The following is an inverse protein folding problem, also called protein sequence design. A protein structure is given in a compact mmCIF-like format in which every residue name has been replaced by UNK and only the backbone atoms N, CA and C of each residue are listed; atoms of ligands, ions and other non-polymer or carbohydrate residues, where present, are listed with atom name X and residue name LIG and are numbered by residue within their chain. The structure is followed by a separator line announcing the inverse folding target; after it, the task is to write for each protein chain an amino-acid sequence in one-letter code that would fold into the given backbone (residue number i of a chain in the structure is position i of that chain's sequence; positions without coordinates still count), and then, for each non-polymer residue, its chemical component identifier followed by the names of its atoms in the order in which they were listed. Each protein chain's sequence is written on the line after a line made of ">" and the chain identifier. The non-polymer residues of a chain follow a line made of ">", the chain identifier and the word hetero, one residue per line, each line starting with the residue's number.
data_IF_987755571672
#
_entry.id   IF_987755571672
#
_cell.length_a   1.000
_cell.length_b   1.000
_cell.length_c   1.000
_cell.angle_alpha   90.00
_cell.angle_beta   90.00
_cell.angle_gamma   90.00
#
_symmetry.space_group_name_H-M   'P 1'
#
loop_
_entity.id
_entity.type
_entity.pdbx_description
1 polymer ?
#
# COMPACT_ATOMS: atom_id res chain seq x y z
N UNK A 1 34.36 -43.74 -15.70
CA UNK A 1 35.38 -43.15 -15.68
C UNK A 1 35.11 -42.96 -14.03
N UNK A 2 35.62 -44.31 -13.31
CA UNK A 2 35.52 -44.79 -12.16
C UNK A 2 35.99 -43.85 -10.85
N UNK A 3 36.17 -43.05 -10.51
CA UNK A 3 36.95 -42.28 -9.31
C UNK A 3 37.39 -42.96 -8.24
N UNK A 4 38.54 -43.92 -8.01
CA UNK A 4 38.76 -44.82 -6.57
C UNK A 4 39.63 -43.97 -5.86
N UNK A 5 39.02 -43.58 -4.61
CA UNK A 5 39.55 -42.91 -3.65
C UNK A 5 39.93 -44.00 -2.61
N UNK A 6 41.91 -43.91 -2.80
CA UNK A 6 42.21 -45.03 -1.72
C UNK A 6 41.93 -43.85 -0.47
N UNK A 7 41.81 -44.73 0.80
CA UNK A 7 42.17 -44.23 2.25
C UNK A 7 42.66 -45.21 2.94
N UNK A 8 43.89 -44.44 3.20
CA UNK A 8 45.13 -45.39 4.10
C UNK A 8 44.29 -45.38 5.51
N UNK A 9 44.44 -46.36 6.12
CA UNK A 9 44.55 -46.90 7.33
C UNK A 9 44.41 -45.80 8.77
N UNK A 10 43.49 -45.20 9.37
CA UNK A 10 44.16 -44.27 10.62
C UNK A 10 42.24 -44.36 11.39
N UNK A 11 42.23 -45.63 11.84
CA UNK A 11 41.12 -45.74 12.92
C UNK A 11 41.38 -44.36 13.72
N UNK A 12 39.93 -43.77 13.55
CA UNK A 12 39.99 -42.64 14.72
C UNK A 12 38.76 -43.23 15.77
N UNK A 13 38.91 -42.85 16.83
CA UNK A 13 37.93 -43.33 17.87
C UNK A 13 36.75 -42.81 17.81
N UNK A 14 35.63 -43.53 17.72
CA UNK A 14 34.27 -42.86 17.16
C UNK A 14 34.32 -42.04 18.59
N UNK A 15 34.63 -41.76 19.62
CA UNK A 15 34.17 -40.02 20.44
C UNK A 15 34.66 -38.88 19.47
N UNK A 16 36.07 -38.93 18.60
CA UNK A 16 36.50 -37.63 18.51
C UNK A 16 35.25 -37.59 16.99
N UNK A 17 34.80 -38.41 16.36
CA UNK A 17 33.62 -38.36 15.13
C UNK A 17 32.43 -38.15 15.79
N UNK A 18 31.89 -38.10 16.60
CA UNK A 18 31.11 -37.14 17.24
C UNK A 18 30.66 -35.96 17.27
N UNK A 19 31.63 -35.48 18.03
CA UNK A 19 32.15 -34.11 18.20
C UNK A 19 32.30 -33.51 16.87
N UNK A 20 32.80 -34.06 16.18
CA UNK A 20 33.64 -33.55 14.55
C UNK A 20 31.94 -32.80 13.89
N UNK A 21 31.40 -34.30 14.03
CA UNK A 21 29.80 -34.26 13.03
C UNK A 21 28.89 -33.45 13.63
N UNK A 22 28.66 -33.21 15.23
CA UNK A 22 28.03 -31.96 16.07
C UNK A 22 28.33 -30.76 15.29
N UNK A 23 29.64 -30.26 15.13
CA UNK A 23 30.68 -29.35 15.09
C UNK A 23 30.13 -28.79 13.73
N UNK A 24 30.01 -29.92 12.86
CA UNK A 24 29.45 -29.61 11.62
C UNK A 24 28.15 -29.17 11.05
N UNK A 25 27.36 -30.02 11.50
CA UNK A 25 25.84 -30.03 12.01
C UNK A 25 25.66 -28.07 12.42
N UNK A 26 26.27 -27.85 13.27
CA UNK A 26 26.28 -26.36 14.22
C UNK A 26 26.36 -25.32 13.24
N UNK A 27 27.71 -25.73 12.19
CA UNK A 27 28.28 -24.74 11.53
C UNK A 27 27.19 -25.15 9.86
N UNK A 28 26.84 -25.43 9.59
CA UNK A 28 26.04 -25.79 8.74
C UNK A 28 24.41 -24.67 9.00
N UNK A 29 24.34 -25.22 9.77
CA UNK A 29 22.79 -24.38 10.82
C UNK A 29 23.12 -22.86 10.86
N UNK A 30 24.99 -22.34 11.07
CA UNK A 30 24.80 -21.40 11.38
C UNK A 30 24.85 -20.83 9.42
N UNK A 31 25.17 -21.41 8.06
CA UNK A 31 25.44 -21.32 7.35
C UNK A 31 23.69 -20.98 6.79
N UNK A 32 23.15 -21.55 7.35
CA UNK A 32 21.50 -21.82 6.83
C UNK A 32 20.75 -20.37 7.13
N UNK A 33 21.49 -19.74 8.32
CA UNK A 33 20.57 -18.12 8.43
C UNK A 33 21.51 -17.42 7.86
N UNK A 34 21.68 -17.55 6.51
CA UNK A 34 22.12 -17.18 5.43
C UNK A 34 21.10 -16.08 4.71
N UNK A 35 21.30 -14.55 5.24
CA UNK A 35 20.53 -13.82 4.42
C UNK A 35 19.11 -13.54 3.72
N UNK A 36 18.11 -13.77 4.45
CA UNK A 36 16.64 -13.25 3.91
C UNK A 36 16.35 -11.83 3.32
N UNK A 37 17.26 -11.55 2.52
CA UNK A 37 17.25 -10.53 1.43
C UNK A 37 15.87 -10.13 1.20
N UNK A 38 15.25 -9.30 1.65
CA UNK A 38 14.29 -8.70 1.64
C UNK A 38 14.16 -8.71 0.14
N UNK A 39 13.06 -9.80 -0.31
CA UNK A 39 12.83 -9.70 -1.70
C UNK A 39 12.44 -8.30 -1.81
N UNK A 40 12.81 -8.07 -3.50
CA UNK A 40 12.74 -6.47 -3.88
C UNK A 40 11.53 -6.60 -4.34
N UNK A 41 11.37 -5.42 -4.48
CA UNK A 41 9.34 -4.85 -4.13
C UNK A 41 9.45 -5.05 -6.00
N UNK A 42 8.27 -5.43 -6.23
CA UNK A 42 8.28 -5.53 -7.75
C UNK A 42 7.52 -4.16 -8.40
N UNK A 43 7.89 -4.13 -9.56
CA UNK A 43 7.06 -2.72 -10.31
C UNK A 43 6.80 -3.66 -11.83
N UNK A 44 5.14 -3.02 -11.55
CA UNK A 44 4.31 -3.70 -12.85
C UNK A 44 3.66 -3.37 -13.18
N UNK A 45 2.69 -3.56 -14.34
CA UNK A 45 1.38 -2.91 -14.61
C UNK A 45 0.45 -4.05 -14.97
N UNK A 46 -0.85 -4.37 -14.29
CA UNK A 46 -1.84 -5.28 -14.06
C UNK A 46 -2.97 -5.53 -14.67
N UNK A 47 -3.00 -6.21 -15.66
CA UNK A 47 -4.18 -6.05 -16.65
C UNK A 47 -5.84 -5.96 -16.07
N UNK A 48 -5.96 -6.42 -15.05
CA UNK A 48 -7.06 -6.54 -14.31
C UNK A 48 -6.95 -5.10 -13.28
N UNK A 49 -6.11 -4.62 -13.13
CA UNK A 49 -5.91 -3.14 -12.80
C UNK A 49 -6.64 -2.13 -14.13
N UNK A 50 -5.74 -2.33 -15.17
CA UNK A 50 -6.08 -1.45 -16.12
C UNK A 50 -7.32 -1.56 -16.29
N UNK A 51 -8.47 -2.83 -16.86
CA UNK A 51 -9.27 -3.41 -17.12
C UNK A 51 -10.87 -2.45 -16.20
N UNK A 52 -9.93 -2.73 -14.77
CA UNK A 52 -11.08 -1.85 -13.69
C UNK A 52 -11.16 -0.52 -13.73
N UNK A 53 -9.78 0.26 -14.59
CA UNK A 53 -9.69 1.48 -14.61
C UNK A 53 -10.18 2.11 -15.43
N UNK A 54 -9.98 1.72 -16.64
CA UNK A 54 -11.08 2.05 -17.89
C UNK A 54 -12.05 1.94 -17.92
N UNK A 55 -12.53 0.72 -17.11
CA UNK A 55 -14.13 0.67 -17.22
C UNK A 55 -15.11 1.80 -16.31
N UNK A 56 -14.35 2.01 -15.30
CA UNK A 56 -14.52 3.15 -14.29
C UNK A 56 -14.52 4.45 -14.95
N UNK A 57 -13.36 4.80 -15.97
CA UNK A 57 -13.59 6.05 -16.52
C UNK A 57 -14.10 5.60 -17.62
N UNK A 58 -14.79 4.91 -18.67
CA UNK A 58 -16.23 4.80 -19.70
C UNK A 58 -17.31 5.06 -18.66
N UNK A 59 -17.43 4.36 -17.46
CA UNK A 59 -18.44 4.78 -16.54
C UNK A 59 -18.60 6.04 -16.39
N UNK A 60 -17.56 7.31 -16.17
CA UNK A 60 -17.83 8.38 -15.87
C UNK A 60 -17.11 9.14 -14.46
N UNK A 61 -16.80 8.27 -13.87
CA UNK A 61 -15.71 8.45 -12.33
C UNK A 61 -14.91 9.20 -12.65
N UNK A 62 -15.34 10.49 -11.64
CA UNK A 62 -14.01 11.48 -12.03
C UNK A 62 -12.81 11.38 -11.52
N UNK A 63 -12.41 10.28 -10.85
CA UNK A 63 -11.03 9.99 -10.35
C UNK A 63 -10.40 8.76 -11.44
N UNK A 64 -10.92 8.47 -12.40
CA UNK A 64 -10.75 8.05 -13.06
C UNK A 64 -10.39 8.39 -14.50
N UNK A 65 -11.20 10.14 -14.72
CA UNK A 65 -11.30 10.26 -16.04
C UNK A 65 -10.53 11.96 -16.12
N UNK A 66 -9.10 11.64 -15.64
CA UNK A 66 -8.30 12.33 -15.26
C UNK A 66 -7.10 12.06 -16.89
N UNK A 67 -6.85 13.47 -17.53
CA UNK A 67 -5.86 12.72 -19.03
C UNK A 67 -4.77 13.10 -18.71
N UNK A 68 -3.91 12.07 -17.85
CA UNK A 68 -2.92 12.45 -17.11
C UNK A 68 -1.61 11.54 -17.87
N UNK A 69 -2.45 10.28 -18.25
CA UNK A 69 -1.54 9.36 -19.29
C UNK A 69 -0.90 9.70 -20.93
N UNK A 70 -1.47 11.53 -21.11
CA UNK A 70 -1.36 11.63 -22.72
C UNK A 70 -1.97 10.72 -23.66
N UNK A 71 -1.03 9.91 -24.73
CA UNK A 71 -1.09 9.28 -25.72
C UNK A 71 -2.42 7.75 -25.00
N UNK A 72 -1.64 7.44 -24.12
CA UNK A 72 -2.67 6.28 -23.91
C UNK A 72 -3.95 6.31 -23.32
N UNK A 73 -4.45 7.58 -23.18
CA UNK A 73 -5.20 7.83 -23.09
C UNK A 73 -6.74 8.44 -24.27
N UNK A 74 -6.27 9.08 -25.24
CA UNK A 74 -6.19 9.07 -26.38
C UNK A 74 -6.19 7.64 -27.17
N UNK A 75 -5.96 6.66 -26.86
CA UNK A 75 -5.53 5.47 -27.60
C UNK A 75 -7.02 4.76 -27.27
N UNK A 76 -7.29 4.72 -25.82
CA UNK A 76 -8.41 4.01 -24.92
C UNK A 76 -9.32 4.78 -25.34
N UNK A 77 -9.47 6.00 -25.40
CA UNK A 77 -10.92 6.67 -25.99
C UNK A 77 -11.32 6.42 -27.49
N UNK A 78 -10.18 6.12 -27.88
CA UNK A 78 -10.93 5.68 -29.76
C UNK A 78 -11.14 4.11 -29.55
N UNK A 79 -10.25 3.44 -29.07
CA UNK A 79 -10.56 2.17 -28.74
C UNK A 79 -11.76 1.87 -28.12
N UNK A 80 -12.23 2.08 -27.08
CA UNK A 80 -13.45 1.62 -26.80
C UNK A 80 -14.65 2.50 -27.33
N UNK A 81 -14.09 3.61 -27.43
CA UNK A 81 -15.24 4.46 -28.35
C UNK A 81 -16.78 3.50 -28.47
N UNK A 82 -16.70 2.82 -29.03
CA UNK A 82 -17.86 1.65 -29.87
C UNK A 82 -18.88 1.36 -28.45
N UNK A 83 -18.01 1.08 -27.57
CA UNK A 83 -18.61 0.47 -26.21
C UNK A 83 -18.86 1.04 -25.26
N UNK A 84 -18.65 2.49 -25.16
CA UNK A 84 -19.85 3.34 -24.11
C UNK A 84 -20.78 3.07 -23.55
N UNK A 85 -21.73 2.72 -24.37
CA UNK A 85 -23.01 1.82 -23.92
C UNK A 85 -22.90 0.63 -24.06
N UNK A 86 -22.23 -0.23 -23.40
CA UNK A 86 -22.10 -1.59 -22.91
C UNK A 86 -22.77 -1.84 -22.04
N UNK A 87 -23.27 -2.99 -21.29
CA UNK A 87 -24.14 -3.23 -20.31
C UNK A 87 -23.25 -3.35 -19.13
N UNK A 88 -21.90 -3.74 -19.21
CA UNK A 88 -21.01 -3.62 -18.25
C UNK A 88 -20.47 -1.77 -17.44
N UNK A 89 -20.53 -1.08 -18.64
CA UNK A 89 -20.27 0.51 -18.16
C UNK A 89 -21.49 1.16 -17.69
N UNK A 90 -22.59 0.90 -18.22
CA UNK A 90 -23.55 0.79 -17.04
C UNK A 90 -24.55 0.53 -15.94
N UNK A 91 -23.70 -0.60 -15.89
CA UNK A 91 -23.52 -1.31 -14.19
C UNK A 91 -22.83 -0.76 -13.39
N UNK A 92 -21.31 -0.79 -13.99
CA UNK A 92 -20.82 -0.05 -13.34
C UNK A 92 -20.65 1.55 -12.66
N UNK A 93 -21.79 2.49 -13.49
CA UNK A 93 -22.42 3.30 -13.00
C UNK A 93 -23.72 3.33 -11.91
N UNK A 94 -24.14 2.27 -12.06
CA UNK A 94 -25.27 1.71 -10.66
C UNK A 94 -24.48 0.87 -9.63
N UNK A 95 -23.21 0.73 -10.02
CA UNK A 95 -22.65 0.55 -8.19
C UNK A 95 -22.22 1.42 -8.12
N UNK A 96 -21.35 2.88 -8.38
CA UNK A 96 -20.95 3.68 -8.18
C UNK A 96 -22.63 4.43 -7.31
N UNK A 97 -23.43 4.49 -7.27
CA UNK A 97 -24.68 5.51 -7.13
C UNK A 97 -25.27 4.59 -6.13
N UNK A 98 -25.83 3.15 -6.23
CA UNK A 98 -25.98 2.38 -5.31
C UNK A 98 -25.41 1.72 -3.57
N UNK A 99 -23.96 1.44 -4.47
CA UNK A 99 -22.78 1.07 -3.12
C UNK A 99 -22.28 1.79 -2.95
N UNK A 100 -21.84 3.09 -3.58
CA UNK A 100 -20.69 4.12 -3.72
C UNK A 100 -19.21 3.50 -3.89
N UNK A 101 -19.21 2.66 -4.97
CA UNK A 101 -18.13 1.61 -5.45
C UNK A 101 -17.19 2.72 -6.04
N UNK A 102 -16.10 3.11 -5.94
CA UNK A 102 -15.48 4.86 -6.17
C UNK A 102 -14.06 4.46 -5.28
N UNK A 103 -13.18 5.17 -6.21
CA UNK A 103 -11.75 5.41 -5.73
C UNK A 103 -11.09 3.95 -5.32
N UNK A 104 -10.23 4.15 -4.10
CA UNK A 104 -10.16 2.52 -3.50
C UNK A 104 -10.61 1.46 -3.48
N UNK A 105 -12.10 1.39 -3.63
CA UNK A 105 -12.92 0.03 -3.66
C UNK A 105 -12.89 -0.36 -4.72
N UNK A 106 -12.36 0.43 -6.48
CA UNK A 106 -12.85 -0.15 -7.12
C UNK A 106 -11.67 -0.84 -7.63
N UNK A 107 -10.32 -0.33 -6.88
CA UNK A 107 -8.78 -1.13 -6.92
C UNK A 107 -8.70 -2.47 -5.98
N UNK A 108 -9.91 -2.17 -5.26
CA UNK A 108 -9.78 -3.58 -3.47
C UNK A 108 -10.52 -4.55 -4.66
N UNK A 109 -11.58 -4.18 -5.41
CA UNK A 109 -11.95 -5.54 -6.39
C UNK A 109 -10.90 -5.91 -7.74
N UNK A 110 -10.48 -4.99 -7.98
CA UNK A 110 -9.28 -5.23 -9.08
C UNK A 110 -8.30 -5.99 -8.85
N UNK A 111 -7.76 -6.15 -7.90
CA UNK A 111 -6.22 -6.61 -7.68
C UNK A 111 -6.93 -7.96 -7.09
N UNK A 112 -7.94 -8.34 -6.71
CA UNK A 112 -8.41 -9.93 -6.08
C UNK A 112 -9.16 -10.40 -7.65
N UNK A 113 -9.08 -10.00 -9.19
CA UNK A 113 -9.15 -10.40 -10.18
C UNK A 113 -8.08 -11.14 -10.36
N UNK A 114 -8.02 -12.57 -10.82
CA UNK A 114 -7.23 -13.19 -11.86
C UNK A 114 -7.68 -13.99 -13.14
N UNK A 115 -6.98 -13.59 -13.80
CA UNK A 115 -7.24 -14.65 -15.09
C UNK A 115 -6.94 -16.01 -15.01
N UNK A 116 -8.41 -17.15 -15.47
CA UNK A 116 -8.00 -18.69 -15.41
C UNK A 116 -8.69 -18.74 -16.35
N UNK A 117 -8.12 -19.71 -17.30
CA UNK A 117 -8.59 -20.13 -18.62
C UNK A 117 -9.43 -19.13 -19.70
N UNK A 118 -8.90 -17.88 -19.20
CA UNK A 118 -9.05 -16.91 -20.64
C UNK A 118 -10.21 -15.88 -19.75
N UNK A 119 -10.89 -16.41 -18.36
CA UNK A 119 -11.78 -15.44 -18.04
C UNK A 119 -10.77 -15.36 -16.46
N UNK A 120 -11.79 -13.78 -16.18
CA UNK A 120 -11.53 -13.45 -14.60
C UNK A 120 -12.21 -13.93 -13.80
N UNK A 121 -12.06 -14.15 -12.48
CA UNK A 121 -12.49 -14.90 -11.17
C UNK A 121 -11.62 -14.24 -9.89
N UNK A 122 -12.37 -14.56 -9.14
CA UNK A 122 -12.37 -13.58 -7.53
C UNK A 122 -11.10 -14.87 -6.69
N UNK A 123 -10.09 -14.27 -6.79
CA UNK A 123 -8.74 -15.32 -6.19
C UNK A 123 -9.39 -15.04 -4.58
N UNK A 124 -9.08 -16.61 -4.34
CA UNK A 124 -9.71 -17.35 -3.12
C UNK A 124 -8.46 -16.73 -1.43
N UNK A 125 -9.25 -15.73 -1.25
CA UNK A 125 -8.64 -15.32 0.24
C UNK A 125 -8.46 -16.10 1.69
N UNK A 126 -7.59 -15.19 1.93
CA UNK A 126 -8.06 -16.31 4.03
C UNK A 126 -8.77 -15.03 4.49
N UNK A 127 -9.72 -15.78 5.80
CA UNK A 127 -10.95 -15.38 6.03
C UNK A 127 -10.81 -13.63 6.85
N UNK A 128 -9.13 -13.41 7.19
CA UNK A 128 -9.30 -12.26 8.00
C UNK A 128 -8.73 -10.85 6.76
N UNK A 129 -8.84 -11.56 5.56
CA UNK A 129 -8.73 -10.30 4.77
C UNK A 129 -9.93 -10.06 4.00
N UNK A 130 -10.76 -9.04 4.62
CA UNK A 130 -12.09 -8.50 3.83
C UNK A 130 -11.71 -7.41 2.29
N UNK A 131 -13.16 -7.94 1.65
CA UNK A 131 -12.76 -7.33 0.86
C UNK A 131 -13.36 -5.94 1.33
N UNK A 132 -13.15 -5.03 0.26
CA UNK A 132 -14.12 -3.15 0.96
C UNK A 132 -15.52 -3.29 0.74
N UNK A 133 -16.05 -2.92 2.09
CA UNK A 133 -17.52 -3.38 2.11
C UNK A 133 -18.67 -2.64 1.65
N UNK A 134 -17.48 -1.76 0.72
CA UNK A 134 -19.38 -1.04 -0.83
C UNK A 134 -19.37 -2.57 -1.47
N UNK A 135 -18.41 -3.30 -1.78
CA UNK A 135 -18.86 -4.55 -2.73
C UNK A 135 -19.69 -5.55 -1.81
N UNK A 136 -20.03 -5.39 -0.50
CA UNK A 136 -20.70 -6.69 0.49
C UNK A 136 -22.30 -6.78 -0.11
N UNK A 137 -22.78 -5.66 -0.57
CA UNK A 137 -24.32 -6.10 -1.19
C UNK A 137 -24.10 -6.40 -2.82
N UNK A 138 -23.27 -6.20 -3.53
CA UNK A 138 -22.56 -6.80 -4.78
C UNK A 138 -22.84 -8.18 -4.86
N UNK A 139 -23.71 -8.58 -5.88
CA UNK A 139 -23.72 -9.87 -6.87
C UNK A 139 -22.26 -10.05 -7.42
N UNK A 140 -21.70 -11.15 -6.85
CA UNK A 140 -20.09 -11.21 -7.06
C UNK A 140 -20.47 -11.99 -8.44
N UNK A 141 -21.49 -12.85 -8.88
CA UNK A 141 -21.23 -14.02 -9.85
C UNK A 141 -21.66 -12.92 -11.25
N UNK A 142 -23.03 -11.99 -11.50
CA UNK A 142 -23.39 -10.99 -12.24
C UNK A 142 -22.40 -10.07 -12.48
N UNK A 143 -21.23 -9.73 -11.45
CA UNK A 143 -20.66 -8.96 -11.84
C UNK A 143 -19.65 -10.04 -12.23
N UNK A 144 -18.64 -10.61 -12.50
CA UNK A 144 -17.84 -11.42 -13.02
C UNK A 144 -18.59 -11.70 -14.60
N UNK A 145 -19.66 -12.22 -14.53
CA UNK A 145 -20.16 -12.62 -15.56
C UNK A 145 -20.58 -10.83 -16.55
N UNK A 146 -20.84 -9.85 -16.05
CA UNK A 146 -20.83 -8.68 -16.77
C UNK A 146 -19.42 -8.67 -17.62
N UNK A 147 -18.38 -8.77 -16.29
CA UNK A 147 -17.02 -8.32 -16.61
C UNK A 147 -16.38 -8.99 -17.53
N UNK A 148 -16.10 -10.53 -17.57
CA UNK A 148 -15.93 -11.34 -18.78
C UNK A 148 -16.72 -10.81 -19.92
N UNK A 149 -17.50 -10.39 -20.06
CA UNK A 149 -18.73 -10.33 -21.44
C UNK A 149 -17.98 -9.16 -21.70
N UNK A 150 -17.67 -7.69 -21.27
CA UNK A 150 -16.85 -6.36 -21.48
C UNK A 150 -15.71 -6.75 -22.22
N UNK A 151 -14.71 -7.88 -21.34
CA UNK A 151 -13.75 -8.19 -21.84
C UNK A 151 -13.63 -9.15 -23.09
N UNK A 152 -14.11 -9.41 -23.23
CA UNK A 152 -14.92 -10.21 -24.75
C UNK A 152 -15.21 -9.76 -25.51
N UNK A 153 -16.37 -8.91 -25.68
CA UNK A 153 -16.59 -8.13 -26.57
C UNK A 153 -15.76 -6.85 -26.98
N UNK A 154 -14.63 -6.87 -26.08
CA UNK A 154 -14.29 -4.87 -26.58
C UNK A 154 -12.39 -5.50 -26.94
N UNK A 155 -12.25 -6.81 -27.28
CA UNK A 155 -11.39 -7.66 -27.33
C UNK A 155 -9.78 -6.91 -26.18
N UNK A 156 -10.54 -6.83 -25.08
CA UNK A 156 -9.26 -6.09 -24.02
C UNK A 156 -7.86 -6.57 -24.07
N UNK A 157 -7.78 -8.20 -24.28
CA UNK A 157 -6.61 -8.64 -24.06
C UNK A 157 -5.43 -8.01 -24.98
N UNK A 158 -6.08 -7.37 -26.54
CA UNK A 158 -5.32 -6.78 -27.42
C UNK A 158 -4.93 -5.55 -27.17
N UNK A 159 -5.90 -4.73 -26.75
CA UNK A 159 -5.85 -3.66 -26.13
C UNK A 159 -4.30 -3.42 -25.29
N UNK A 160 -4.57 -4.43 -24.51
CA UNK A 160 -3.25 -4.50 -22.81
C UNK A 160 -2.04 -4.54 -23.88
N UNK A 161 -1.89 -6.00 -24.73
CA UNK A 161 -0.81 -6.32 -24.96
C UNK A 161 -0.27 -5.25 -26.23
N UNK A 162 -1.11 -4.58 -26.83
CA UNK A 162 -0.43 -4.03 -28.00
C UNK A 162 0.47 -2.51 -27.02
N UNK A 163 -0.66 -2.37 -25.50
CA UNK A 163 0.77 -0.93 -24.68
C UNK A 163 1.51 -1.46 -24.08
N UNK A 164 2.23 -3.08 -23.99
CA UNK A 164 3.19 -3.71 -23.26
C UNK A 164 4.43 -3.09 -23.59
N UNK A 165 4.96 -2.02 -24.21
CA UNK A 165 6.30 -1.32 -24.84
C UNK A 165 5.85 -0.39 -23.80
N UNK A 166 5.19 0.73 -23.82
CA UNK A 166 4.12 2.05 -23.28
C UNK A 166 4.28 1.33 -21.65
N UNK A 167 3.67 0.51 -21.02
CA UNK A 167 3.94 -0.06 -19.82
C UNK A 167 5.64 -0.20 -19.62
N UNK A 168 6.05 -0.94 -20.01
CA UNK A 168 7.50 -1.53 -19.59
C UNK A 168 8.61 0.42 -19.61
N UNK A 169 7.85 1.24 -20.64
CA UNK A 169 8.64 2.57 -20.13
C UNK A 169 8.46 3.05 -18.84
N UNK A 170 6.58 2.90 -18.44
CA UNK A 170 6.47 3.32 -16.96
C UNK A 170 7.21 2.69 -16.07
N UNK A 171 7.08 1.50 -15.95
CA UNK A 171 7.82 0.46 -15.03
C UNK A 171 9.56 0.85 -14.85
N UNK A 172 9.99 1.28 -15.88
CA UNK A 172 11.81 1.43 -15.70
C UNK A 172 11.20 2.76 -15.14
N UNK A 173 11.14 3.84 -15.65
CA UNK A 173 11.23 5.15 -15.03
C UNK A 173 10.67 5.21 -13.72
N UNK A 174 9.62 4.14 -13.12
CA UNK A 174 9.18 4.23 -11.27
C UNK A 174 10.71 3.90 -10.83
N UNK A 175 10.91 2.55 -11.40
CA UNK A 175 12.01 2.33 -10.80
C UNK A 175 13.39 2.72 -10.54
N UNK A 176 13.80 3.85 -11.56
CA UNK A 176 14.84 4.82 -11.92
C UNK A 176 14.63 5.95 -10.96
N UNK A 177 13.70 6.39 -11.31
CA UNK A 177 13.60 8.19 -10.20
C UNK A 177 12.73 8.16 -9.07
N UNK A 178 12.00 6.35 -8.51
CA UNK A 178 10.95 6.38 -7.47
C UNK A 178 11.80 5.55 -6.35
N UNK A 179 12.10 4.06 -7.02
CA UNK A 179 12.42 3.13 -6.59
C UNK A 179 13.99 3.21 -6.06
N UNK A 180 14.45 3.91 -6.80
CA UNK A 180 16.09 3.82 -6.61
C UNK A 180 16.48 4.73 -4.85
N UNK A 181 15.16 6.02 -4.54
CA UNK A 181 15.71 6.44 -3.34
C UNK A 181 15.18 5.48 -2.17
N UNK A 182 14.29 4.19 -2.15
CA UNK A 182 13.90 3.93 -0.95
C UNK A 182 14.69 2.81 -0.30
N UNK A 183 14.75 2.97 0.95
CA UNK A 183 15.61 2.33 1.89
C UNK A 183 14.80 1.39 2.52
N UNK A 184 14.66 0.14 2.00
CA UNK A 184 13.97 -0.87 2.94
C UNK A 184 14.22 -1.44 3.84
N UNK A 185 15.29 -1.72 4.53
CA UNK A 185 15.86 -1.31 5.80
C UNK A 185 15.28 -0.41 6.88
N UNK A 186 15.07 0.98 6.96
CA UNK A 186 14.55 1.92 7.21
C UNK A 186 12.79 1.12 8.03
N UNK A 187 11.97 0.59 7.46
CA UNK A 187 10.70 -0.53 8.24
C UNK A 187 11.10 -1.20 9.28
N UNK A 188 12.15 -1.91 9.01
CA UNK A 188 12.45 -2.75 10.10
C UNK A 188 13.45 -2.41 11.14
N UNK A 189 13.91 -1.41 10.66
CA UNK A 189 14.73 -0.27 11.63
C UNK A 189 13.49 0.62 12.44
N UNK A 190 12.29 1.17 11.70
CA UNK A 190 11.82 2.53 12.24
C UNK A 190 10.64 1.20 13.28
N UNK A 191 10.02 0.32 12.78
CA UNK A 191 9.02 -0.26 13.37
C UNK A 191 9.29 -1.28 14.37
N UNK A 192 10.41 -1.92 14.19
CA UNK A 192 11.36 -2.94 14.92
C UNK A 192 10.98 -4.33 15.11
N UNK A 193 10.23 -4.72 13.62
CA UNK A 193 10.27 -5.86 13.27
C UNK A 193 10.17 -5.95 11.66
N UNK A 194 10.31 -7.03 10.96
CA UNK A 194 10.59 -7.31 9.75
C UNK A 194 9.28 -7.27 8.89
N UNK A 195 8.74 -7.03 7.80
CA UNK A 195 7.73 -7.29 7.09
C UNK A 195 7.23 -8.11 7.32
N UNK A 196 6.18 -8.78 7.68
CA UNK A 196 6.02 -10.12 6.95
C UNK A 196 5.35 -10.41 5.74
N UNK A 197 4.54 -9.22 5.12
CA UNK A 197 4.02 -9.30 3.63
C UNK A 197 4.98 -9.20 2.98
N UNK A 198 4.68 -9.52 1.13
CA UNK A 198 5.41 -8.89 0.85
C UNK A 198 4.70 -7.38 -0.06
N UNK A 199 5.64 -6.73 -0.41
CA UNK A 199 5.49 -5.78 -0.90
C UNK A 199 5.81 -5.48 -2.36
N UNK A 200 4.47 -5.33 -3.48
CA UNK A 200 4.51 -4.18 -4.95
C UNK A 200 3.57 -3.01 -5.13
N UNK A 201 4.65 -2.71 -6.24
CA UNK A 201 3.82 -1.60 -6.68
C UNK A 201 3.04 -1.96 -8.14
N UNK A 202 2.19 -1.38 -8.22
CA UNK A 202 1.31 -1.72 -9.74
C UNK A 202 1.17 0.18 -10.11
N UNK A 203 1.47 -0.12 -11.28
CA UNK A 203 1.40 0.87 -11.99
C UNK A 203 0.03 1.54 -13.10
N UNK A 204 -1.06 2.18 -12.31
CA UNK A 204 -2.16 2.49 -13.16
C UNK A 204 -2.35 3.31 -14.26
N UNK A 205 -2.13 3.39 -15.43
CA UNK A 205 -2.61 3.80 -16.68
C UNK A 205 -3.44 4.75 -16.86
N UNK A 206 -4.68 4.35 -16.76
CA UNK A 206 -5.95 4.85 -16.37
C UNK A 206 -6.18 5.20 -14.69
N UNK A 207 -5.62 5.00 -14.47
CA UNK A 207 -5.77 5.16 -12.48
C UNK A 207 -5.82 6.69 -12.33
N UNK A 208 -6.04 7.50 -13.04
CA UNK A 208 -6.15 8.99 -12.88
C UNK A 208 -5.00 9.66 -11.39
N UNK A 209 -5.27 10.28 -10.73
CA UNK A 209 -4.11 11.12 -9.78
C UNK A 209 -4.29 9.90 -8.54
N UNK A 210 -4.97 8.83 -8.28
CA UNK A 210 -5.12 8.46 -7.25
C UNK A 210 -4.01 7.54 -6.67
N UNK A 211 -3.94 7.10 -6.13
CA UNK A 211 -2.84 6.14 -4.66
C UNK A 211 -3.27 5.73 -4.28
N UNK A 212 -3.45 4.26 -3.76
CA UNK A 212 -3.96 3.21 -3.41
C UNK A 212 -3.05 2.37 -2.42
N UNK A 213 -3.21 2.27 -0.89
CA UNK A 213 -2.32 0.94 -0.42
C UNK A 213 -3.74 0.13 0.07
N UNK A 214 -3.56 -1.33 -1.31
CA UNK A 214 -4.47 -2.25 -0.97
C UNK A 214 -4.00 -3.70 -0.44
N UNK A 215 -4.31 -4.40 0.51
CA UNK A 215 -3.51 -5.72 -0.22
C UNK A 215 -4.38 -6.75 -0.15
N UNK A 216 -3.69 -7.88 -0.24
CA UNK A 216 -4.20 -9.05 -0.95
C UNK A 216 -3.84 -10.26 -0.14
N UNK A 217 -4.43 -11.38 0.31
CA UNK A 217 -3.77 -12.32 1.09
C UNK A 217 -4.82 -13.39 0.23
N UNK A 218 -3.85 -14.50 -0.41
CA UNK A 218 -4.08 -15.74 -1.01
C UNK A 218 -4.41 -16.76 0.17
N UNK A 219 -5.03 -17.50 -0.39
CA UNK A 219 -5.34 -18.44 1.18
C UNK A 219 -3.83 -19.64 0.46
N UNK A 220 -3.55 -19.64 1.63
CA UNK A 220 -2.15 -20.67 1.77
C UNK A 220 -0.97 -20.03 1.50
N UNK A 221 -0.83 -18.69 1.26
CA UNK A 221 0.38 -18.13 1.18
C UNK A 221 0.09 -16.66 1.59
N UNK A 222 1.56 -16.11 1.32
CA UNK A 222 2.05 -14.64 2.06
C UNK A 222 1.17 -13.37 1.66
N UNK A 223 1.12 -12.81 2.75
CA UNK A 223 0.18 -11.80 2.43
C UNK A 223 0.88 -10.47 1.56
N UNK A 224 0.37 -9.98 0.98
CA UNK A 224 0.84 -9.09 -0.32
C UNK A 224 0.16 -7.46 -0.41
N UNK A 225 1.15 -6.78 -0.48
CA UNK A 225 1.12 -5.39 0.06
C UNK A 225 0.81 -4.24 -1.01
N UNK A 226 0.26 -3.93 -2.08
CA UNK A 226 0.16 -3.31 -3.35
C UNK A 226 0.17 -1.65 -2.76
N UNK A 227 1.02 -0.77 -3.39
CA UNK A 227 0.72 0.50 -3.99
C UNK A 227 0.66 1.03 -5.38
N UNK A 228 -0.89 1.35 -5.53
CA UNK A 228 -1.25 1.06 -7.09
C UNK A 228 -1.81 2.69 -7.54
N UNK A 229 -0.63 3.41 -7.99
CA UNK A 229 0.03 4.48 -8.29
C UNK A 229 -0.29 5.01 -9.58
N UNK A 230 -0.73 5.72 -9.90
CA UNK A 230 -0.96 6.64 -11.48
C UNK A 230 -0.55 6.90 -12.11
N UNK A 231 -0.20 6.88 -13.66
CA UNK A 231 0.75 7.39 -14.35
C UNK A 231 0.67 8.90 -15.10
N UNK A 232 2.02 9.31 -14.77
CA UNK A 232 1.86 10.79 -15.03
C UNK A 232 3.13 11.01 -16.51
N UNK A 233 2.71 11.79 -17.47
CA UNK A 233 3.31 12.44 -18.66
C UNK A 233 3.26 14.18 -18.71
N UNK A 234 4.17 14.38 -19.45
CA UNK A 234 4.33 15.64 -19.86
C UNK A 234 3.43 15.67 -21.31
N UNK A 235 3.49 17.07 -22.06
CA UNK A 235 3.24 17.24 -23.52
C UNK A 235 4.12 16.30 -24.30
N UNK A 236 5.08 15.82 -24.18
CA UNK A 236 5.90 15.39 -25.40
C UNK A 236 5.69 13.49 -24.98
N UNK A 237 4.80 12.85 -24.28
CA UNK A 237 4.25 11.53 -23.80
C UNK A 237 5.37 11.25 -22.09
N UNK A 238 6.62 12.01 -21.90
CA UNK A 238 7.18 11.41 -21.27
C UNK A 238 7.38 11.03 -19.80
N UNK A 239 7.23 10.00 -19.28
CA UNK A 239 6.79 10.05 -17.62
C UNK A 239 7.53 10.95 -16.77
N UNK A 240 7.18 11.59 -15.84
CA UNK A 240 7.39 12.60 -14.68
C UNK A 240 7.31 11.98 -13.30
N UNK A 241 7.54 10.76 -13.43
CA UNK A 241 8.49 10.09 -11.79
C UNK A 241 9.09 10.91 -11.76
N UNK A 242 9.54 11.40 -10.20
CA UNK A 242 11.15 12.01 -9.58
C UNK A 242 10.65 11.50 -8.47
N UNK A 243 11.74 12.07 -7.81
CA UNK A 243 12.09 11.49 -6.31
C UNK A 243 10.73 11.89 -5.45
N UNK A 244 9.78 13.04 -5.34
CA UNK A 244 9.14 13.37 -5.00
C UNK A 244 7.46 12.31 -4.64
N UNK A 245 7.86 11.72 -5.20
CA UNK A 245 6.58 10.09 -4.91
C UNK A 245 7.20 9.47 -4.33
N UNK A 246 8.45 9.00 -3.66
CA UNK A 246 8.89 8.56 -2.80
C UNK A 246 8.08 8.09 -1.41
N UNK A 247 8.05 9.39 -0.77
CA UNK A 247 6.94 9.88 0.23
C UNK A 247 5.45 9.04 -0.06
N UNK A 248 5.26 9.28 -1.12
CA UNK A 248 3.68 8.69 -1.56
C UNK A 248 3.77 7.01 -0.77
N UNK A 249 5.15 6.83 -1.89
CA UNK A 249 5.09 5.18 -1.87
C UNK A 249 5.46 4.59 -0.65
N UNK A 250 5.86 5.07 0.24
CA UNK A 250 6.48 5.06 1.67
C UNK A 250 5.21 4.94 2.43
N UNK A 251 4.51 6.13 2.05
CA UNK A 251 2.81 6.60 3.14
C UNK A 251 2.01 4.60 2.75
N UNK A 252 1.85 5.05 1.42
CA UNK A 252 0.92 3.62 1.48
C UNK A 252 1.89 2.15 1.72
N UNK A 253 3.19 1.60 1.85
CA UNK A 253 3.73 0.65 2.51
C UNK A 253 3.20 1.08 4.42
N UNK A 254 3.30 2.24 5.20
CA UNK A 254 3.52 2.33 6.28
C UNK A 254 2.07 1.67 6.73
N UNK A 255 1.02 2.04 6.05
CA UNK A 255 -0.50 1.20 6.37
C UNK A 255 -0.48 -0.54 6.91
N UNK A 256 0.63 -0.86 6.51
CA UNK A 256 0.80 -2.46 6.62
C UNK A 256 1.50 -2.58 8.44
N UNK A 257 2.03 -1.64 8.75
CA UNK A 257 2.23 -1.57 9.65
C UNK A 257 1.54 -0.79 10.86
N UNK A 258 0.39 -0.11 10.77
CA UNK A 258 0.05 1.11 11.98
C UNK A 258 -1.42 0.08 11.53
N UNK A 259 -2.41 0.18 10.40
CA UNK A 259 -3.31 -0.16 10.73
C UNK A 259 -3.74 -1.28 11.31
N UNK A 260 -3.18 -2.39 11.39
CA UNK A 260 -3.75 -3.57 12.36
C UNK A 260 -3.72 -3.14 13.63
N UNK A 261 -2.89 -2.19 13.95
CA UNK A 261 -3.18 -1.81 15.56
C UNK A 261 -4.32 -1.41 16.44
N UNK A 262 -5.10 -0.55 15.35
CA UNK A 262 -6.58 -0.35 16.02
C UNK A 262 -7.55 -1.52 15.73
N UNK A 263 -6.99 -2.46 15.34
CA UNK A 263 -7.76 -3.86 15.28
C UNK A 263 -7.90 -4.68 16.28
N UNK A 264 -6.77 -4.10 16.82
CA UNK A 264 -6.63 -4.74 18.40
C UNK A 264 -7.80 -4.26 19.25
N UNK A 265 -8.60 -5.12 19.75
CA UNK A 265 -9.34 -4.80 20.68
C UNK A 265 -9.18 -3.46 21.73
N UNK A 266 -7.98 -3.90 22.54
CA UNK A 266 -8.04 -3.29 23.34
C UNK A 266 -7.21 -1.96 23.35
N UNK A 267 -6.42 -2.01 21.82
CA UNK A 267 -5.96 -0.44 21.37
C UNK A 267 -7.38 0.38 20.83
N UNK A 268 -8.20 -0.18 20.40
CA UNK A 268 -8.92 0.12 19.66
C UNK A 268 -10.08 0.74 20.92
N UNK A 269 -10.30 0.18 21.79
CA UNK A 269 -11.16 0.88 23.06
C UNK A 269 -10.62 1.85 24.29
N UNK A 270 -9.34 1.92 24.04
CA UNK A 270 -8.50 2.83 24.71
C UNK A 270 -8.24 3.71 24.22
N UNK A 271 -8.64 4.46 22.83
CA UNK A 271 -8.37 5.15 21.76
C UNK A 271 -9.61 6.06 21.48
N UNK A 272 -11.00 4.91 21.47
CA UNK A 272 -12.03 5.36 20.75
C UNK A 272 -12.95 6.69 21.50
N UNK A 273 -13.03 7.05 22.49
CA UNK A 273 -13.13 8.15 23.25
C UNK A 273 -12.33 9.28 22.51
N UNK A 274 -11.07 9.29 22.51
CA UNK A 274 -10.04 10.49 22.17
C UNK A 274 -10.42 10.20 20.77
N UNK A 275 -10.50 9.56 20.23
CA UNK A 275 -10.38 9.82 18.67
C UNK A 275 -11.64 10.37 18.11
N UNK A 276 -13.05 9.71 18.86
CA UNK A 276 -14.23 10.59 18.54
C UNK A 276 -13.67 12.09 19.04
N UNK A 277 -13.67 12.04 19.76
CA UNK A 277 -13.30 14.04 20.48
C UNK A 277 -12.46 14.63 19.52
N UNK A 278 -10.98 14.16 18.85
CA UNK A 278 -10.25 14.44 18.32
C UNK A 278 -10.79 14.87 16.79
N UNK A 279 -11.62 13.80 16.25
CA UNK A 279 -12.70 13.90 14.62
C UNK A 279 -13.92 15.08 14.95
N UNK A 280 -14.14 15.20 16.50
CA UNK A 280 -15.23 15.95 16.62
C UNK A 280 -14.67 17.90 16.35
N UNK A 281 -12.89 18.16 16.35
CA UNK A 281 -12.30 19.10 15.63
C UNK A 281 -12.16 19.31 14.74
N UNK A 282 -12.08 18.20 13.94
CA UNK A 282 -11.34 18.72 12.21
C UNK A 282 -11.79 18.30 11.21
N UNK A 283 -13.62 17.44 11.86
CA UNK A 283 -14.69 16.88 11.07
C UNK A 283 -15.09 17.38 9.76
N UNK A 284 -15.33 18.49 9.30
CA UNK A 284 -15.55 18.79 8.50
C UNK A 284 -14.43 18.90 7.34
N UNK A 285 -13.01 19.56 7.83
CA UNK A 285 -11.93 19.16 6.91
C UNK A 285 -11.81 17.89 6.75
N UNK A 286 -11.25 16.66 7.49
CA UNK A 286 -11.39 15.15 6.95
C UNK A 286 -12.53 14.80 6.54
N UNK A 287 -13.52 15.17 6.69
CA UNK A 287 -15.01 14.83 5.20
C UNK A 287 -14.71 14.80 4.04
N UNK A 288 -13.90 16.59 4.03
CA UNK A 288 -13.64 16.32 1.92
C UNK A 288 -12.41 15.70 1.72
N UNK A 289 -11.19 14.98 2.94
CA UNK A 289 -10.67 14.05 1.89
C UNK A 289 -11.16 12.79 2.34
N UNK A 290 -12.39 12.47 2.30
CA UNK A 290 -13.29 11.26 2.65
C UNK A 290 -12.78 10.31 3.69
N UNK A 291 -12.37 11.01 4.85
CA UNK A 291 -12.25 10.67 6.12
C UNK A 291 -13.15 10.44 6.98
N UNK A 292 -14.31 9.60 7.01
CA UNK A 292 -15.61 9.24 7.65
C UNK A 292 -15.63 9.22 8.68
N UNK A 293 -14.62 8.46 9.70
CA UNK A 293 -14.39 8.37 10.99
C UNK A 293 -13.19 8.53 11.68
N UNK A 294 -12.88 8.28 12.93
CA UNK A 294 -11.53 8.73 14.05
C UNK A 294 -10.67 7.45 13.52
N UNK A 295 -11.13 6.06 13.35
CA UNK A 295 -10.25 5.16 13.27
C UNK A 295 -8.97 5.57 11.99
N UNK A 296 -9.94 6.06 11.42
CA UNK A 296 -9.13 6.68 9.33
C UNK A 296 -8.12 8.19 10.07
N UNK A 297 -8.71 8.40 10.83
CA UNK A 297 -7.76 9.81 11.16
C UNK A 297 -6.69 9.27 11.66
N UNK A 298 -6.85 8.37 12.93
CA UNK A 298 -5.76 8.20 13.79
C UNK A 298 -4.71 7.44 13.05
N UNK A 299 -5.11 6.68 12.18
CA UNK A 299 -4.18 5.52 11.59
C UNK A 299 -3.50 6.45 10.15
N UNK A 300 -4.30 7.65 9.89
CA UNK A 300 -3.68 8.51 9.10
C UNK A 300 -2.58 9.34 9.36
N UNK A 301 -2.75 9.87 10.75
CA UNK A 301 -1.84 10.51 11.52
C UNK A 301 -0.60 10.29 11.86
N UNK A 302 -0.55 8.86 11.95
CA UNK A 302 0.85 7.83 12.23
C UNK A 302 1.26 7.63 10.69
N UNK A 303 0.56 7.13 9.66
CA UNK A 303 1.49 6.82 8.58
C UNK A 303 1.74 7.86 8.14
N UNK A 304 1.21 9.53 8.29
CA UNK A 304 2.21 10.53 7.70
C UNK A 304 2.91 11.05 8.70
N UNK A 305 2.72 10.48 9.43
CA UNK A 305 3.84 11.15 10.89
C UNK A 305 5.02 10.34 9.90
N UNK A 306 4.76 8.97 10.20
CA UNK A 306 6.27 7.99 9.58
C UNK A 306 6.81 8.51 7.87
N UNK A 307 6.04 8.97 7.16
CA UNK A 307 6.81 9.81 6.18
C UNK A 307 7.54 10.41 6.47
N UNK A 308 7.53 11.55 7.69
CA UNK A 308 8.09 12.81 7.68
C UNK A 308 9.10 12.18 8.86
N UNK A 309 9.05 11.37 9.46
CA UNK A 309 10.45 10.28 10.31
C UNK A 309 11.16 10.00 9.12
N UNK A 310 10.40 8.84 7.91
CA UNK A 310 11.81 8.89 7.03
C UNK A 310 12.33 9.76 6.65
N UNK A 311 11.86 10.91 6.33
CA UNK A 311 12.59 11.97 5.78
C UNK A 311 13.66 12.42 5.92
N UNK A 312 13.49 12.69 7.35
CA UNK A 312 14.34 13.44 8.25
C UNK A 312 15.55 11.99 8.64
N UNK A 313 15.49 10.38 8.46
CA UNK A 313 16.32 9.79 8.43
C UNK A 313 17.40 9.68 6.93
N UNK A 314 16.67 9.76 6.08
CA UNK A 314 17.15 9.74 5.06
C UNK A 314 17.71 10.78 4.54
N UNK A 315 17.87 12.12 5.83
CA UNK A 315 17.93 13.03 5.28
C UNK A 315 18.06 13.97 4.52
N UNK A 316 16.63 14.53 4.25
CA UNK A 316 16.13 15.34 2.83
C UNK A 316 16.62 16.30 3.61
N UNK A 317 16.86 17.17 2.40
CA UNK A 317 16.63 18.68 3.21
C UNK A 317 15.57 19.57 3.71
N UNK A 318 15.74 20.72 4.40
CA UNK A 318 14.89 20.86 5.54
C UNK A 318 13.27 22.07 4.89
N UNK A 319 14.18 22.38 3.84
CA UNK A 319 13.06 23.05 2.48
C UNK A 319 11.53 21.91 2.68
N UNK A 320 12.28 21.23 1.81
CA UNK A 320 11.55 19.63 1.69
C UNK A 320 10.62 19.05 2.61
N UNK A 321 11.05 18.92 3.76
CA UNK A 321 10.47 18.40 5.00
C UNK A 321 9.70 19.24 5.78
N UNK A 322 9.67 20.70 5.56
CA UNK A 322 8.84 21.43 6.50
C UNK A 322 7.96 21.69 5.27
N UNK A 323 8.08 21.82 3.64
CA UNK A 323 7.02 21.48 3.07
C UNK A 323 6.03 20.59 3.67
N UNK A 324 6.79 19.17 3.36
CA UNK A 324 5.18 17.90 3.58
C UNK A 324 4.94 18.15 5.38
N UNK A 325 5.96 18.75 6.06
CA UNK A 325 4.76 19.43 7.56
C UNK A 325 3.77 20.17 7.13
N UNK A 326 3.93 20.99 6.26
CA UNK A 326 3.06 22.53 6.26
C UNK A 326 1.54 21.55 5.40
N UNK A 327 2.12 20.77 4.61
CA UNK A 327 1.05 19.64 3.81
C UNK A 327 -0.22 19.30 4.81
N UNK A 328 0.89 18.62 5.60
CA UNK A 328 -0.04 17.92 6.98
C UNK A 328 -0.73 19.22 7.44
N UNK A 329 -0.15 20.31 8.02
CA UNK A 329 -0.95 21.14 8.57
C UNK A 329 -2.11 21.84 7.67
N UNK A 330 -1.82 21.65 6.41
CA UNK A 330 -2.63 22.74 5.69
C UNK A 330 -4.39 21.52 5.15
N UNK A 331 -3.69 20.05 5.57
CA UNK A 331 -5.08 19.31 5.74
C UNK A 331 -5.40 19.01 6.48
N UNK A 332 -5.27 19.80 7.60
CA UNK A 332 -5.80 20.02 9.11
C UNK A 332 -5.52 19.01 10.50
N UNK A 333 -4.26 18.21 9.75
CA UNK A 333 -3.13 17.45 10.69
C UNK A 333 -2.75 18.13 11.72
N UNK A 334 -3.77 19.12 12.70
CA UNK A 334 -2.72 20.08 13.66
C UNK A 334 -1.66 19.28 14.40
N UNK A 335 -1.76 18.58 15.07
CA UNK A 335 -1.06 17.33 15.79
C UNK A 335 0.28 17.07 15.31
N UNK A 336 0.28 16.85 13.99
CA UNK A 336 1.75 16.34 13.20
C UNK A 336 2.81 17.07 13.65
N UNK A 337 3.12 18.11 14.18
CA UNK A 337 4.53 18.72 14.85
C UNK A 337 5.25 18.19 15.68
N UNK A 338 3.53 18.10 16.93
CA UNK A 338 3.62 16.90 18.12
C UNK A 338 4.02 15.45 18.07
N UNK A 339 3.64 15.30 17.37
CA UNK A 339 3.30 13.73 17.13
C UNK A 339 4.43 13.02 16.54
N UNK A 340 5.42 13.95 15.21
CA UNK A 340 6.43 13.50 15.28
C UNK A 340 7.46 13.49 15.75
N UNK A 341 7.63 14.39 16.58
CA UNK A 341 8.02 14.28 17.74
C UNK A 341 8.30 13.65 19.26
N UNK A 342 7.19 12.58 19.04
CA UNK A 342 6.57 11.48 20.02
C UNK A 342 7.44 10.58 19.23
N UNK A 343 6.90 10.63 17.88
CA UNK A 343 7.76 9.25 17.21
C UNK A 343 9.37 9.24 16.96
N UNK A 344 9.89 10.41 17.25
CA UNK A 344 11.14 10.45 16.93
C UNK A 344 11.75 10.10 18.37
N UNK A 345 10.91 10.44 19.60
CA UNK A 345 11.12 10.03 21.04
C UNK A 345 11.26 8.26 21.16
N UNK A 346 9.87 7.59 20.36
CA UNK A 346 10.59 6.03 20.32
C UNK A 346 11.53 5.96 19.99
N UNK A 347 12.01 6.57 18.88
CA UNK A 347 13.60 5.88 17.97
C UNK A 347 14.39 5.64 19.23
N UNK A 348 14.35 6.83 19.64
CA UNK A 348 15.91 7.36 20.90
C UNK A 348 15.52 6.16 22.11
N UNK A 349 14.33 5.79 22.22
CA UNK A 349 14.18 4.93 23.01
C UNK A 349 13.86 3.11 23.07
N UNK A 350 14.62 2.67 22.10
CA UNK A 350 14.45 1.40 21.69
C UNK A 350 14.79 0.39 22.62
N UNK A 351 15.50 0.54 23.50
CA UNK A 351 15.74 -0.36 24.99
C UNK A 351 14.64 -0.11 25.36
N UNK A 352 13.42 0.32 25.99
CA UNK A 352 12.64 0.23 26.46
C UNK A 352 11.07 0.15 25.26
N UNK A 353 11.19 0.42 24.25
CA UNK A 353 10.12 0.18 23.14
C UNK A 353 10.56 -0.25 22.37
N UNK A 354 11.45 -1.94 22.10
CA UNK A 354 12.46 -2.34 21.19
C UNK A 354 11.09 -2.49 19.48
N UNK A 355 9.85 -2.28 19.53
CA UNK A 355 9.28 -2.37 18.67
C UNK A 355 7.80 -1.13 18.50
N UNK A 356 7.26 -0.56 17.19
CA UNK A 356 6.02 0.20 17.65
C UNK A 356 5.01 -0.38 18.05
N UNK A 357 4.85 -1.69 17.85
CA UNK A 357 3.51 -2.01 18.97
C UNK A 357 3.90 -2.06 20.32
N UNK A 358 4.62 -1.93 20.96
CA UNK A 358 5.15 -1.65 22.26
C UNK A 358 4.98 -0.27 22.70
N UNK A 359 5.38 0.47 21.92
CA UNK A 359 5.14 2.00 22.13
C UNK A 359 3.84 2.47 21.86
N UNK A 360 2.34 1.36 21.21
CA UNK A 360 1.37 2.05 21.14
C UNK A 360 0.57 2.53 22.12
N UNK A 361 1.27 2.22 23.62
CA UNK A 361 -0.18 2.77 25.10
C UNK A 361 0.58 4.29 25.33
N UNK A 362 1.68 4.79 24.19
CA UNK A 362 2.45 6.00 24.81
C UNK A 362 1.73 6.68 23.73
N UNK A 363 1.47 6.37 22.40
CA UNK A 363 0.57 7.04 21.22
C UNK A 363 -0.75 7.40 21.32
N UNK A 364 -1.63 6.50 22.32
CA UNK A 364 -2.61 6.40 22.84
C UNK A 364 -2.81 7.88 24.10
N UNK A 365 -1.58 7.76 24.80
CA UNK A 365 -1.56 8.72 25.66
C UNK A 365 -1.50 10.28 25.45
N UNK A 366 -0.60 10.46 24.08
CA UNK A 366 -0.17 11.26 23.24
C UNK A 366 -1.47 12.02 22.97
N UNK A 367 -2.01 11.28 22.49
CA UNK A 367 -3.99 12.26 21.62
C UNK A 367 -4.72 12.46 22.66
N UNK A 368 -4.25 11.60 23.74
CA UNK A 368 -5.04 12.12 25.44
C UNK A 368 -4.94 13.20 25.91
N UNK A 369 -3.53 13.36 25.69
CA UNK A 369 -3.37 14.59 26.42
C UNK A 369 -3.34 15.97 25.08
N UNK A 370 -3.31 15.68 23.87
CA UNK A 370 -3.21 16.62 22.91
C UNK A 370 -4.45 16.98 23.08
N UNK A 371 -6.08 16.00 23.18
CA UNK A 371 -7.18 16.10 23.01
C UNK A 371 -7.79 17.56 24.29
N UNK A 372 -7.13 16.66 25.60
CA UNK A 372 -7.48 17.55 26.74
C UNK A 372 -6.69 19.01 26.59
N UNK A 373 -6.05 19.38 25.89
CA UNK A 373 -4.83 20.62 26.05
C UNK A 373 -6.01 21.41 24.87
N UNK A 374 -6.51 20.66 23.71
CA UNK A 374 -7.21 21.85 23.01
C UNK A 374 -8.32 21.94 23.31
N UNK A 375 -9.07 20.78 24.49
CA UNK A 375 -10.28 21.22 24.89
C UNK A 375 -10.03 22.85 25.91
N UNK A 376 -9.35 22.82 27.15
CA UNK A 376 -8.79 23.66 27.75
C UNK A 376 -8.74 25.45 26.91
N UNK A 377 -7.88 25.14 26.37
CA UNK A 377 -7.81 26.10 25.15
C UNK A 377 -8.85 27.05 24.78
N UNK A 378 -9.94 25.61 24.11
CA UNK A 378 -11.35 26.21 23.96
C UNK A 378 -12.35 26.89 25.05
N UNK A 379 -12.26 26.43 26.11
CA UNK A 379 -12.95 26.73 27.43
C UNK A 379 -12.81 27.93 27.75
N UNK A 380 -11.27 28.19 27.50
CA UNK A 380 -11.05 29.58 28.18
C UNK A 380 -11.08 30.87 26.75
N UNK A 381 -11.34 30.24 25.39
CA UNK A 381 -11.23 31.59 25.02
C UNK A 381 -13.08 31.63 24.91
N UNK A 382 -13.83 30.62 25.47
CA UNK A 382 -15.64 30.93 25.04
C UNK A 382 -15.73 31.87 27.04
N UNK A 383 -14.45 31.57 27.58
CA UNK A 383 -14.93 33.18 28.85
C UNK A 383 -14.38 35.02 28.82
#
# INVERSE_FOLDING_TARGET
>A
MYLTIIISDYIVPYKVMKYTFKHLIIIILLFITGNLKAQPIEVKVEENIELMSILSRMAGFPEYSMDLAGQYILDMDSYFEAHRSHPMVMYMKKLREKHGVSYDAVMDMAIRLEQKDGKFQLIQEEKDNLMDERWNKVNKEEFLTRLNGFYQDTDFYTFFTNHAPLYQQGIQAYKDKVMAGLNHEWYSKFYGKEAKEKFGVIIGFCNGGGNYGIDLHPSGQTKEVYAIVGYYVDKANIPQYNADYLPTLIHEFNHSFINYLLDIEENRQAMEDTGKALMSTCRWAMSKQAYSNWVTVINESLVRASVICYMLDAKYDKETIQAEMNEQLQRNFRWMPELVQKLRAYENNRTIYPTFDSYYPQIIQFFKDYVAKEQKETDVVNY
#
